data_IF_977017269153
#
_entry.id   IF_977017269153
#
_cell.length_a   1.000
_cell.length_b   1.000
_cell.length_c   1.000
_cell.angle_alpha   90.00
_cell.angle_beta   90.00
_cell.angle_gamma   90.00
#
_symmetry.space_group_name_H-M   'P 1'
#
loop_
_entity.id
_entity.type
_entity.pdbx_description
1 polymer ?
#
# COMPACT_ATOMS: atom_id res chain seq x y z
N UNK A 1 -39.61 48.70 21.28
CA UNK A 1 -39.99 47.56 20.81
C UNK A 1 -41.37 46.93 21.11
N UNK A 2 -41.95 46.69 19.30
CA UNK A 2 -42.94 45.86 19.40
C UNK A 2 -42.82 44.47 20.06
N UNK A 3 -43.79 43.90 20.03
CA UNK A 3 -43.15 42.34 20.92
C UNK A 3 -43.29 41.27 19.38
N UNK A 4 -43.82 41.71 18.27
CA UNK A 4 -44.07 40.55 17.26
C UNK A 4 -42.21 41.19 15.91
N UNK A 5 -41.69 42.34 16.78
CA UNK A 5 -40.41 42.63 15.84
C UNK A 5 -39.05 41.73 17.15
N UNK A 6 -39.63 41.83 18.54
CA UNK A 6 -38.66 41.05 19.08
C UNK A 6 -38.90 39.42 19.26
N UNK A 7 -40.17 39.36 18.58
CA UNK A 7 -39.95 37.23 18.03
C UNK A 7 -39.73 37.21 17.04
N UNK A 8 -39.80 38.13 15.84
CA UNK A 8 -39.37 37.93 14.60
C UNK A 8 -37.70 38.50 14.80
N UNK A 9 -36.55 38.93 15.47
CA UNK A 9 -35.31 38.80 15.76
C UNK A 9 -34.74 37.15 16.33
N UNK A 10 -35.72 37.38 17.83
CA UNK A 10 -35.05 36.22 18.04
C UNK A 10 -35.19 34.52 16.91
N UNK A 11 -36.79 34.66 16.02
CA UNK A 11 -36.43 33.59 15.38
C UNK A 11 -35.22 33.36 14.11
N UNK A 12 -35.03 34.47 13.76
CA UNK A 12 -33.75 34.85 13.13
C UNK A 12 -32.14 34.68 13.71
N UNK A 13 -32.10 34.92 14.91
CA UNK A 13 -31.02 34.20 15.60
C UNK A 13 -30.70 33.09 16.17
N UNK A 14 -31.96 32.65 16.29
CA UNK A 14 -32.25 30.52 16.21
C UNK A 14 -31.60 30.31 15.14
N UNK A 15 -32.68 30.93 13.70
CA UNK A 15 -31.67 29.89 12.38
C UNK A 15 -30.51 30.37 12.04
N UNK A 16 -30.05 31.94 11.99
CA UNK A 16 -28.27 31.76 12.03
C UNK A 16 -27.33 30.94 12.98
N UNK A 17 -27.51 31.03 14.05
CA UNK A 17 -26.77 29.61 15.13
C UNK A 17 -27.25 28.48 14.48
N UNK A 18 -28.82 27.97 14.19
CA UNK A 18 -28.55 26.82 13.62
C UNK A 18 -27.47 26.40 12.24
N UNK A 19 -27.42 27.69 11.12
CA UNK A 19 -27.00 27.60 10.11
C UNK A 19 -25.48 27.41 10.55
N UNK A 20 -24.67 28.23 11.41
CA UNK A 20 -23.59 28.53 11.63
C UNK A 20 -22.98 26.63 12.42
N UNK A 21 -23.92 26.57 12.93
CA UNK A 21 -23.64 24.98 13.57
C UNK A 21 -23.47 24.00 13.06
N UNK A 22 -24.69 23.74 11.39
CA UNK A 22 -24.68 23.09 10.56
C UNK A 22 -23.44 23.31 9.65
N UNK A 23 -22.74 24.51 9.63
CA UNK A 23 -21.44 24.77 8.79
C UNK A 23 -20.65 24.34 9.48
N UNK A 24 -20.40 24.29 10.23
CA UNK A 24 -19.59 23.85 11.83
C UNK A 24 -19.17 22.83 11.72
N UNK A 25 -20.07 21.28 11.63
CA UNK A 25 -20.37 20.09 11.31
C UNK A 25 -19.84 19.78 10.05
N UNK A 26 -20.58 19.90 9.09
CA UNK A 26 -19.89 19.31 7.42
C UNK A 26 -18.56 19.74 7.32
N UNK A 27 -17.92 21.24 8.20
CA UNK A 27 -16.34 21.63 8.47
C UNK A 27 -15.16 20.20 8.91
N UNK A 28 -16.14 20.33 9.66
CA UNK A 28 -15.26 18.98 10.84
C UNK A 28 -15.58 18.02 9.98
N UNK A 29 -16.44 17.57 9.69
CA UNK A 29 -16.23 16.11 8.41
C UNK A 29 -16.01 16.42 7.18
N UNK A 30 -15.44 17.31 6.91
CA UNK A 30 -14.83 17.28 5.63
C UNK A 30 -13.55 16.95 6.05
N UNK A 31 -13.24 17.90 7.11
CA UNK A 31 -11.65 17.94 7.64
C UNK A 31 -11.13 16.24 8.18
N UNK A 32 -12.29 15.42 9.11
CA UNK A 32 -11.79 14.33 9.05
C UNK A 32 -11.91 13.18 7.58
N UNK A 33 -12.83 13.47 6.71
CA UNK A 33 -12.85 12.80 5.88
C UNK A 33 -11.52 12.91 4.57
N UNK A 34 -10.65 14.38 4.64
CA UNK A 34 -9.70 14.67 4.23
C UNK A 34 -8.42 13.82 4.90
N UNK A 35 -8.50 13.92 6.52
CA UNK A 35 -7.29 13.14 7.14
C UNK A 35 -7.56 11.73 6.72
N UNK A 36 -8.87 10.83 6.69
CA UNK A 36 -8.93 9.59 6.33
C UNK A 36 -8.31 9.32 5.13
N UNK A 37 -8.49 10.19 3.71
CA UNK A 37 -8.41 9.96 2.85
C UNK A 37 -6.76 10.17 2.74
N UNK A 38 -5.96 10.70 2.96
CA UNK A 38 -4.58 11.09 3.06
C UNK A 38 -4.11 10.24 3.70
N UNK A 39 -4.86 9.16 4.38
CA UNK A 39 -3.88 8.02 5.66
C UNK A 39 -4.42 6.71 4.27
N UNK A 40 -5.30 6.20 3.96
CA UNK A 40 -5.63 5.50 2.55
C UNK A 40 -4.80 6.11 1.78
N UNK A 41 -4.19 7.12 1.05
CA UNK A 41 -3.67 7.22 0.47
C UNK A 41 -1.80 6.63 0.56
N UNK A 42 -1.08 6.90 2.00
CA UNK A 42 -0.22 6.58 2.56
C UNK A 42 -0.28 5.07 2.22
N UNK A 43 -1.25 4.17 3.10
CA UNK A 43 -1.32 2.78 2.69
C UNK A 43 -1.18 2.34 1.19
N UNK A 44 -2.35 2.71 0.47
CA UNK A 44 -2.40 2.38 -0.91
C UNK A 44 -0.55 2.47 -1.41
N UNK A 45 -0.04 3.48 -0.96
CA UNK A 45 1.43 3.59 -1.58
C UNK A 45 2.44 2.72 -1.28
N UNK A 46 2.13 2.33 -0.16
CA UNK A 46 3.21 1.25 0.69
C UNK A 46 3.00 0.09 0.13
N UNK A 47 1.58 -0.19 -0.32
CA UNK A 47 1.13 -2.04 -0.92
C UNK A 47 1.51 -1.69 -2.14
N UNK A 48 1.40 -0.24 -3.15
CA UNK A 48 1.84 -0.32 -3.95
C UNK A 48 3.43 -0.78 -4.40
N UNK A 49 3.92 -0.12 -3.52
CA UNK A 49 5.75 -0.59 -3.19
C UNK A 49 5.80 -1.82 -2.82
N UNK A 50 5.35 -2.56 -2.07
CA UNK A 50 4.92 -3.87 -1.38
C UNK A 50 4.49 -4.55 -2.51
N UNK A 51 3.98 -4.49 -3.29
CA UNK A 51 3.29 -5.64 -4.66
C UNK A 51 4.46 -5.37 -5.88
N UNK A 52 4.86 -3.97 -5.76
CA UNK A 52 6.09 -4.22 -6.82
C UNK A 52 7.34 -4.94 -6.71
N UNK A 53 7.83 -4.98 -5.08
CA UNK A 53 9.27 -5.88 -4.56
C UNK A 53 8.55 -7.30 -4.92
N UNK A 54 7.60 -7.53 -4.51
CA UNK A 54 6.70 -9.34 -4.69
C UNK A 54 6.95 -9.52 -6.15
N UNK A 55 6.58 -8.71 -6.84
CA UNK A 55 6.35 -8.94 -8.45
C UNK A 55 8.40 -9.20 -9.21
N UNK A 56 8.87 -8.40 -8.72
CA UNK A 56 10.40 -8.43 -8.75
C UNK A 56 10.90 -9.57 -8.03
N UNK A 57 11.01 -10.04 -7.09
CA UNK A 57 11.48 -10.97 -6.73
C UNK A 57 10.84 -12.20 -7.27
N UNK A 58 9.51 -12.65 -7.49
CA UNK A 58 9.33 -13.56 -8.21
C UNK A 58 9.55 -13.87 -9.77
N UNK A 59 9.77 -12.64 -10.47
CA UNK A 59 10.48 -12.36 -11.89
C UNK A 59 12.02 -13.14 -11.75
N UNK A 60 12.72 -12.73 -10.55
CA UNK A 60 14.23 -13.11 -10.03
C UNK A 60 14.08 -14.72 -10.03
N UNK A 61 13.19 -15.18 -9.72
CA UNK A 61 13.16 -16.62 -9.04
C UNK A 61 12.54 -17.43 -10.43
N UNK A 62 11.82 -16.62 -11.51
CA UNK A 62 11.46 -17.95 -12.46
C UNK A 62 12.78 -17.22 -13.79
N UNK A 63 13.18 -16.07 -13.43
CA UNK A 63 14.39 -16.21 -14.35
C UNK A 63 15.27 -17.28 -13.87
N UNK A 64 15.83 -17.00 -12.53
CA UNK A 64 17.42 -18.22 -12.43
C UNK A 64 16.42 -19.87 -12.42
N UNK A 65 15.12 -20.19 -12.37
CA UNK A 65 14.73 -21.51 -13.54
C UNK A 65 15.34 -21.69 -14.58
N UNK A 66 14.54 -20.42 -15.39
CA UNK A 66 14.90 -20.32 -16.75
C UNK A 66 16.41 -20.38 -17.11
N UNK A 67 17.25 -19.49 -16.28
CA UNK A 67 18.67 -19.80 -16.93
C UNK A 67 19.25 -21.17 -16.21
N UNK A 68 18.73 -21.76 -15.42
CA UNK A 68 18.84 -23.18 -15.14
C UNK A 68 18.67 -24.48 -16.16
N UNK A 69 17.44 -24.21 -16.55
CA UNK A 69 17.01 -25.14 -17.39
C UNK A 69 17.75 -25.56 -18.82
N UNK A 70 17.67 -23.64 -19.59
CA UNK A 70 18.59 -23.73 -20.44
C UNK A 70 19.88 -24.13 -20.53
N UNK A 71 20.62 -24.00 -18.91
CA UNK A 71 21.53 -24.99 -18.85
C UNK A 71 21.49 -26.33 -19.09
N UNK A 72 20.80 -26.84 -18.46
CA UNK A 72 20.44 -28.68 -18.72
C UNK A 72 20.57 -28.95 -19.87
N UNK A 73 19.40 -28.20 -20.51
CA UNK A 73 19.47 -28.41 -22.50
C UNK A 73 20.66 -28.00 -23.07
N UNK A 74 21.34 -27.44 -22.74
CA UNK A 74 23.03 -27.15 -23.37
C UNK A 74 23.58 -28.59 -23.16
N UNK A 75 23.42 -29.14 -22.01
CA UNK A 75 24.40 -29.75 -21.70
C UNK A 75 23.46 -31.38 -22.52
N UNK A 76 22.57 -31.43 -22.44
CA UNK A 76 22.29 -32.33 -23.13
C UNK A 76 22.45 -32.55 -25.15
N UNK A 77 21.70 -31.15 -24.93
CA UNK A 77 22.15 -31.06 -26.89
C UNK A 77 24.01 -30.95 -26.75
N UNK A 78 24.54 -31.54 -25.75
CA UNK A 78 26.57 -31.38 -26.24
C UNK A 78 26.63 -30.17 -26.50
N UNK A 79 25.93 -29.23 -26.05
CA UNK A 79 26.46 -27.75 -26.50
C UNK A 79 27.43 -27.18 -25.55
N UNK A 80 28.80 -27.85 -25.35
CA UNK A 80 29.77 -26.75 -24.67
C UNK A 80 29.62 -25.33 -24.69
N UNK A 81 29.18 -24.51 -25.49
CA UNK A 81 29.57 -23.05 -25.77
C UNK A 81 28.70 -22.54 -25.06
N UNK A 82 27.39 -22.66 -24.43
CA UNK A 82 26.31 -22.79 -24.00
C UNK A 82 26.49 -23.35 -22.88
N UNK A 83 26.46 -24.32 -22.45
CA UNK A 83 27.35 -24.90 -21.44
C UNK A 83 28.31 -23.77 -20.26
N UNK A 84 29.09 -23.56 -20.93
CA UNK A 84 30.03 -22.77 -20.48
C UNK A 84 29.46 -21.01 -20.27
N UNK A 85 28.50 -21.09 -20.36
CA UNK A 85 28.12 -19.37 -20.44
C UNK A 85 27.22 -19.39 -18.93
N UNK A 86 26.87 -20.63 -18.29
CA UNK A 86 25.99 -20.64 -17.42
C UNK A 86 27.30 -19.92 -15.85
N UNK A 87 26.53 -19.02 -15.61
CA UNK A 87 27.38 -18.41 -14.22
C UNK A 87 27.08 -18.90 -13.41
N UNK A 88 27.60 -20.06 -12.49
CA UNK A 88 27.20 -20.73 -11.95
C UNK A 88 27.05 -20.16 -10.00
N UNK A 89 28.17 -18.83 -10.32
CA UNK A 89 28.39 -18.22 -8.97
C UNK A 89 27.29 -17.21 -8.81
N UNK A 90 26.75 -16.70 -9.82
CA UNK A 90 25.73 -15.90 -10.02
C UNK A 90 24.12 -16.45 -9.37
N UNK A 91 24.54 -17.49 -10.11
CA UNK A 91 22.83 -18.34 -9.71
C UNK A 91 23.20 -18.36 -7.92
N UNK A 92 24.19 -19.00 -7.41
CA UNK A 92 24.44 -19.25 -6.29
C UNK A 92 24.23 -18.17 -4.98
N UNK A 93 25.02 -16.84 -5.82
CA UNK A 93 24.57 -16.11 -4.85
C UNK A 93 23.32 -15.36 -5.00
N UNK A 94 22.33 -15.44 -6.17
CA UNK A 94 20.94 -15.32 -6.38
C UNK A 94 20.00 -15.95 -5.25
N UNK A 95 20.56 -17.43 -5.04
CA UNK A 95 20.48 -18.42 -3.92
C UNK A 95 20.32 -17.48 -2.59
N UNK A 96 21.75 -17.61 -2.40
CA UNK A 96 22.00 -17.31 -1.21
C UNK A 96 21.43 -15.70 -0.96
N UNK A 97 20.94 -14.80 -1.52
CA UNK A 97 20.05 -13.61 -1.76
C UNK A 97 18.49 -13.86 -1.99
N UNK A 98 18.08 -14.77 -2.09
CA UNK A 98 16.65 -15.30 -1.87
C UNK A 98 16.66 -16.25 -0.47
N UNK A 99 17.31 -16.78 -0.18
CA UNK A 99 17.41 -16.97 1.58
C UNK A 99 17.44 -16.00 2.63
N UNK A 100 18.31 -14.96 2.51
CA UNK A 100 18.23 -13.68 3.10
C UNK A 100 17.33 -13.28 3.13
N UNK A 101 16.79 -12.79 1.93
CA UNK A 101 15.69 -12.24 1.85
C UNK A 101 14.17 -12.90 2.06
N UNK A 102 14.12 -13.71 3.02
CA UNK A 102 12.85 -14.58 3.42
C UNK A 102 12.44 -14.25 4.64
N UNK A 103 11.72 -13.11 4.89
CA UNK A 103 11.55 -11.94 5.71
C UNK A 103 10.24 -12.87 6.43
N UNK A 104 10.69 -13.70 7.28
CA UNK A 104 9.48 -14.57 8.48
C UNK A 104 8.06 -13.32 8.15
N UNK A 105 7.10 -13.72 8.24
CA UNK A 105 5.62 -13.15 7.80
C UNK A 105 4.89 -12.44 8.83
N UNK A 106 5.43 -11.00 8.88
CA UNK A 106 5.00 -9.92 9.68
C UNK A 106 3.27 -9.99 9.60
N UNK A 107 2.70 -11.49 9.54
CA UNK A 107 1.07 -11.01 10.10
C UNK A 107 0.88 -10.70 11.82
N UNK A 108 1.33 -9.46 11.89
CA UNK A 108 0.54 -9.01 12.83
C UNK A 108 -0.04 -7.88 11.94
N UNK A 109 -1.85 -8.31 11.87
CA UNK A 109 -2.61 -7.30 12.07
C UNK A 109 -2.21 -6.10 12.55
N UNK A 110 -2.07 -4.97 12.49
CA UNK A 110 -2.51 -3.76 13.01
C UNK A 110 -3.68 -3.33 13.41
N UNK A 111 -4.57 -4.59 14.08
CA UNK A 111 -5.95 -4.24 14.44
C UNK A 111 -6.04 -3.12 15.47
N UNK A 112 -6.38 -1.77 14.59
CA UNK A 112 -6.89 -0.52 15.24
C UNK A 112 -8.52 -1.12 16.05
N UNK A 113 -7.86 -2.00 17.16
CA UNK A 113 -9.12 -1.26 17.79
C UNK A 113 -8.46 -0.51 19.24
N UNK A 114 -8.93 0.85 19.09
CA UNK A 114 -8.80 1.98 20.09
C UNK A 114 -10.89 2.02 20.56
N UNK A 115 -10.82 0.81 21.41
CA UNK A 115 -12.32 0.72 22.02
C UNK A 115 -11.99 0.92 23.39
N UNK A 116 -12.13 1.53 24.16
CA UNK A 116 -12.64 2.73 24.56
C UNK A 116 -11.77 3.85 25.60
#
# INVERSE_FOLDING_TARGET
MDPQDVIMFTAMAVEAARMREETRRMTELLRSLQAALREKAKEFEMLKKKKQRMVAKEAAKLKMVDDFMLFLDAIDENDGTNALNFDEKAMMNSILNLMKGGDNGGFAADDGKKEA
#
